data_IF_178246928142
#
_entry.id   IF_178246928142
#
_cell.length_a   1.000
_cell.length_b   1.000
_cell.length_c   1.000
_cell.angle_alpha   90.00
_cell.angle_beta   90.00
_cell.angle_gamma   90.00
#
_symmetry.space_group_name_H-M   'P 1'
#
loop_
_entity.id
_entity.type
_entity.pdbx_description
1 polymer ?
#
# COMPACT_ATOMS: atom_id res chain seq x y z
N UNK A 1 13.71 33.67 37.48
CA UNK A 1 12.48 32.66 36.94
C UNK A 1 12.71 33.46 34.90
N UNK A 2 12.45 32.80 33.98
CA UNK A 2 12.56 33.83 32.90
C UNK A 2 11.39 33.01 32.54
N UNK A 3 10.53 34.37 32.11
CA UNK A 3 9.37 35.05 31.56
C UNK A 3 8.95 33.76 30.66
N UNK A 4 7.52 33.17 31.26
CA UNK A 4 6.81 32.78 30.06
C UNK A 4 6.42 33.63 29.39
N UNK A 5 6.20 34.33 28.37
CA UNK A 5 5.56 34.50 27.36
C UNK A 5 4.67 33.97 26.65
N UNK A 6 3.00 33.98 27.11
CA UNK A 6 2.19 33.33 26.35
C UNK A 6 1.34 33.97 25.38
N UNK A 7 2.36 34.01 24.50
CA UNK A 7 1.81 34.72 23.10
C UNK A 7 0.29 33.63 22.98
N UNK A 8 -0.79 33.83 23.30
CA UNK A 8 -2.13 33.57 23.05
C UNK A 8 -2.55 34.41 21.82
N UNK A 9 -1.97 33.66 20.46
CA UNK A 9 -2.41 34.18 19.32
C UNK A 9 -4.03 33.26 18.82
N UNK A 10 -4.54 34.14 19.14
CA UNK A 10 -6.06 33.60 18.27
C UNK A 10 -5.73 33.89 16.83
N UNK A 11 -5.13 32.59 16.21
CA UNK A 11 -4.64 33.53 14.97
C UNK A 11 -6.22 33.17 13.72
N UNK A 12 -7.51 34.03 14.15
CA UNK A 12 -7.88 34.59 12.90
C UNK A 12 -7.09 34.79 11.37
N UNK A 13 -7.26 34.52 10.34
CA UNK A 13 -6.42 34.86 9.02
C UNK A 13 -5.05 34.65 8.91
N UNK A 14 -5.03 34.09 7.81
CA UNK A 14 -3.38 33.67 7.71
C UNK A 14 -2.34 35.01 7.57
N UNK A 15 -1.12 34.07 7.58
CA UNK A 15 0.02 35.17 8.41
C UNK A 15 0.76 35.39 6.73
N UNK A 16 1.22 36.18 6.29
CA UNK A 16 2.58 36.21 5.38
C UNK A 16 3.15 36.92 5.87
N UNK A 17 3.83 36.54 6.83
CA UNK A 17 5.43 36.67 7.06
C UNK A 17 6.09 35.38 8.56
N UNK A 18 7.36 35.75 8.48
CA UNK A 18 8.24 35.16 9.75
C UNK A 18 7.89 35.12 10.80
N UNK A 19 7.19 34.25 11.53
CA UNK A 19 7.07 33.79 12.72
C UNK A 19 8.44 33.55 13.46
N UNK A 20 8.85 34.02 14.44
CA UNK A 20 10.08 33.22 14.89
C UNK A 20 9.53 33.36 16.61
N UNK A 21 9.75 32.10 17.27
CA UNK A 21 9.29 31.53 18.65
C UNK A 21 10.33 29.97 19.13
N UNK A 22 10.80 30.24 20.49
CA UNK A 22 11.27 29.14 20.76
C UNK A 22 10.53 28.09 20.81
N UNK A 23 9.30 27.98 21.36
CA UNK A 23 7.91 26.98 21.59
C UNK A 23 7.09 27.65 21.22
N UNK A 24 6.41 27.31 20.01
CA UNK A 24 5.06 27.32 19.48
C UNK A 24 4.08 26.34 20.45
N UNK A 25 2.79 26.59 20.37
CA UNK A 25 2.02 25.80 20.95
C UNK A 25 0.70 26.16 19.99
N UNK A 26 -0.26 25.27 19.73
CA UNK A 26 -1.28 25.60 19.08
C UNK A 26 -2.61 24.35 19.72
N UNK A 27 -2.98 24.52 20.53
CA UNK A 27 -3.89 23.88 21.43
C UNK A 27 -5.29 23.38 20.97
N UNK A 28 -5.54 24.44 19.63
CA UNK A 28 -7.11 24.20 19.17
C UNK A 28 -7.03 25.06 17.76
N UNK A 29 -7.73 24.24 16.68
CA UNK A 29 -8.11 25.43 15.66
C UNK A 29 -6.98 25.05 14.68
N UNK A 30 -7.21 25.76 13.60
CA UNK A 30 -5.97 25.31 12.39
C UNK A 30 -4.78 26.66 12.21
N UNK A 31 -3.38 25.85 12.13
CA UNK A 31 -2.59 26.08 11.70
C UNK A 31 -2.07 25.76 10.40
N UNK A 32 -2.27 26.84 9.74
CA UNK A 32 -1.88 26.87 8.23
C UNK A 32 -0.44 27.59 7.98
N UNK A 33 0.01 26.84 7.52
CA UNK A 33 1.80 27.49 7.18
C UNK A 33 1.78 27.29 5.57
N UNK A 34 1.94 28.85 5.30
CA UNK A 34 1.98 28.93 3.88
C UNK A 34 3.09 29.42 3.33
N UNK A 35 4.08 29.84 4.40
CA UNK A 35 5.44 29.88 4.06
C UNK A 35 6.40 29.98 4.96
N UNK A 36 7.14 30.31 5.94
CA UNK A 36 8.11 29.69 6.75
C UNK A 36 7.56 30.48 8.05
N UNK A 37 7.50 29.42 8.76
CA UNK A 37 7.34 28.83 10.52
C UNK A 37 9.02 28.93 11.00
N UNK A 38 9.30 30.06 11.39
CA UNK A 38 10.54 29.98 12.03
C UNK A 38 9.98 29.45 13.59
N UNK A 39 10.34 28.40 13.94
CA UNK A 39 10.59 27.96 15.42
C UNK A 39 11.53 26.99 15.59
N UNK A 40 12.23 26.83 17.26
CA UNK A 40 12.75 25.76 17.70
C UNK A 40 12.04 24.26 17.88
N UNK A 41 10.93 24.63 18.91
CA UNK A 41 10.08 23.18 18.33
C UNK A 41 8.09 23.64 18.42
N UNK A 42 7.35 23.40 17.63
CA UNK A 42 6.09 23.23 17.53
C UNK A 42 5.35 22.32 18.29
N UNK A 43 4.51 22.26 19.07
CA UNK A 43 3.29 21.68 19.64
C UNK A 43 1.99 21.28 18.98
N UNK A 44 1.51 20.43 18.35
CA UNK A 44 -0.16 20.53 18.02
C UNK A 44 -0.77 19.40 18.86
N UNK A 45 -1.89 20.32 19.61
CA UNK A 45 -2.33 19.89 20.16
C UNK A 45 -3.57 18.67 19.99
N UNK A 46 -4.10 18.23 20.83
CA UNK A 46 -5.19 16.94 19.98
C UNK A 46 -6.56 17.70 19.68
N UNK A 47 -7.12 18.96 19.57
CA UNK A 47 -7.96 19.35 19.36
C UNK A 47 -7.53 20.40 18.06
N UNK A 48 -6.57 20.86 17.89
CA UNK A 48 -5.84 21.47 16.90
C UNK A 48 -4.54 20.67 15.22
N UNK A 49 -4.91 21.13 13.87
CA UNK A 49 -5.35 20.86 12.52
C UNK A 49 -3.59 21.98 12.13
N UNK A 50 -2.77 20.75 11.64
CA UNK A 50 -1.35 21.50 11.00
C UNK A 50 -1.84 21.50 9.38
N UNK A 51 -1.68 22.56 8.94
CA UNK A 51 -1.94 22.32 7.46
C UNK A 51 -0.92 23.29 7.10
N UNK A 52 -1.41 23.57 5.34
CA UNK A 52 -0.02 24.45 4.84
C UNK A 52 0.52 23.51 3.86
N UNK A 53 1.40 24.19 3.13
CA UNK A 53 2.40 23.98 2.22
C UNK A 53 3.96 24.43 2.11
N UNK A 54 4.51 25.31 3.31
CA UNK A 54 5.13 25.71 3.47
C UNK A 54 6.31 25.39 4.15
N UNK A 55 7.13 25.57 5.39
CA UNK A 55 8.90 24.74 5.77
C UNK A 55 8.31 25.37 7.36
N UNK A 56 8.38 24.32 8.01
CA UNK A 56 8.60 24.64 9.75
C UNK A 56 10.18 24.29 10.02
N UNK A 57 10.99 25.13 10.53
CA UNK A 57 12.18 25.41 10.88
C UNK A 57 12.83 23.94 11.94
N UNK A 58 11.92 24.22 12.40
CA UNK A 58 11.69 23.18 14.23
C UNK A 58 11.31 21.96 14.18
N UNK A 59 11.47 21.07 15.56
CA UNK A 59 10.62 19.75 15.59
C UNK A 59 9.62 20.27 16.02
N UNK A 60 8.67 18.98 15.44
CA UNK A 60 7.09 19.29 15.66
C UNK A 60 6.35 17.97 16.11
N UNK A 61 5.85 18.39 17.57
CA UNK A 61 4.99 17.26 18.13
C UNK A 61 3.11 17.47 17.55
N UNK A 62 3.53 16.08 17.26
CA UNK A 62 1.73 16.24 16.82
C UNK A 62 0.86 15.00 18.21
N UNK A 63 -0.33 15.92 18.49
CA UNK A 63 -1.10 15.06 19.26
C UNK A 63 -2.61 15.53 18.10
N UNK A 64 -2.55 16.16 17.74
CA UNK A 64 -3.84 16.57 16.80
C UNK A 64 -3.75 16.09 15.50
N UNK A 65 -4.40 16.79 14.30
CA UNK A 65 -4.06 16.79 12.90
C UNK A 65 -2.70 17.00 12.22
N UNK A 66 -2.73 16.59 11.22
CA UNK A 66 -1.59 16.80 10.53
C UNK A 66 -1.78 16.70 8.85
N UNK A 67 -2.32 17.23 8.25
CA UNK A 67 -3.31 17.29 6.97
C UNK A 67 -2.42 18.55 5.75
N UNK A 68 -0.93 17.99 5.22
CA UNK A 68 -0.77 18.85 3.92
C UNK A 68 -1.60 19.28 3.18
N UNK A 69 -1.54 20.05 2.42
CA UNK A 69 -2.36 20.75 1.14
C UNK A 69 -3.81 21.20 1.68
N UNK A 70 -4.39 21.27 2.68
CA UNK A 70 -5.49 21.68 2.68
C UNK A 70 -5.10 23.02 3.41
N UNK A 71 -6.47 24.47 3.63
CA UNK A 71 -5.90 25.43 3.06
C UNK A 71 -5.23 26.30 1.93
N UNK A 72 -4.56 25.44 0.84
CA UNK A 72 -3.82 26.01 -0.09
C UNK A 72 -5.02 26.46 -1.25
N UNK A 73 -6.19 26.26 -1.13
CA UNK A 73 -6.45 26.11 -2.09
C UNK A 73 -7.06 25.04 -3.40
N UNK A 74 -5.81 24.37 -3.22
CA UNK A 74 -5.09 23.01 -3.99
C UNK A 74 -5.16 21.86 -3.69
N UNK A 75 -6.15 21.80 -2.66
CA UNK A 75 -6.19 20.43 -1.60
C UNK A 75 -5.03 19.54 -1.48
N UNK A 76 -4.01 19.92 -2.24
CA UNK A 76 -2.81 19.07 -2.74
C UNK A 76 -1.53 20.00 -2.16
N UNK A 77 -0.79 19.19 -1.64
CA UNK A 77 0.75 19.90 -1.15
C UNK A 77 1.30 19.47 -0.35
N UNK A 78 2.73 20.20 -0.25
CA UNK A 78 3.90 19.95 0.56
C UNK A 78 4.09 20.76 1.70
N UNK A 79 4.06 19.87 2.54
CA UNK A 79 4.51 20.45 4.46
C UNK A 79 5.65 20.10 4.01
N UNK A 80 6.98 20.82 4.98
CA UNK A 80 8.47 20.68 4.73
C UNK A 80 8.31 21.31 6.39
N UNK A 81 8.96 19.91 7.08
CA UNK A 81 9.57 20.01 8.94
C UNK A 81 10.84 19.71 8.38
N UNK A 82 12.33 20.73 8.70
CA UNK A 82 13.51 20.92 8.33
C UNK A 82 14.14 20.50 9.94
N UNK A 83 13.03 19.45 11.09
CA UNK A 83 13.02 18.52 11.90
C UNK A 83 12.60 17.83 12.29
N UNK A 84 12.47 16.85 13.11
CA UNK A 84 12.05 15.26 13.08
C UNK A 84 10.65 15.77 13.51
N UNK A 85 9.48 15.37 13.49
CA UNK A 85 8.26 14.86 13.51
C UNK A 85 8.31 13.48 14.34
N UNK A 86 7.16 13.68 15.54
CA UNK A 86 6.97 12.89 16.70
C UNK A 86 5.19 12.43 16.94
N UNK A 87 4.83 12.13 16.24
CA UNK A 87 3.51 11.48 16.26
C UNK A 87 3.06 10.71 17.47
N UNK A 88 2.65 11.83 18.50
CA UNK A 88 2.10 11.05 19.97
C UNK A 88 0.94 9.99 19.48
N UNK A 89 0.12 9.29 20.61
CA UNK A 89 -1.11 8.61 20.63
C UNK A 89 -2.09 9.37 20.37
N UNK A 90 -2.94 9.30 19.36
CA UNK A 90 -3.81 10.27 19.30
C UNK A 90 -3.96 11.00 18.15
N UNK A 91 -2.60 10.73 17.38
CA UNK A 91 -2.31 11.77 16.25
C UNK A 91 -2.94 11.31 14.49
N UNK A 92 -3.00 11.79 14.14
CA UNK A 92 -4.19 11.75 12.55
C UNK A 92 -3.12 12.51 11.89
N UNK A 93 -3.02 11.52 10.64
CA UNK A 93 -2.24 12.40 9.07
C UNK A 93 -3.58 12.11 8.12
N UNK A 94 -3.87 13.09 7.99
CA UNK A 94 -5.22 12.91 6.46
C UNK A 94 -3.92 13.70 4.98
N UNK A 95 -4.31 12.75 4.67
CA UNK A 95 -3.89 13.04 3.18
C UNK A 95 -5.04 12.94 1.58
N UNK A 96 -5.12 13.71 0.91
CA UNK A 96 -5.29 13.59 -0.64
C UNK A 96 -4.59 13.17 -1.12
N UNK A 97 -5.37 12.08 -2.26
CA UNK A 97 -4.95 12.06 -3.74
C UNK A 97 -5.43 13.05 -4.58
N UNK A 98 -5.16 14.31 -5.54
CA UNK A 98 -6.03 13.97 -6.45
C UNK A 98 -6.02 13.75 -7.73
N UNK A 99 -4.82 12.84 -8.22
CA UNK A 99 -4.49 12.16 -9.45
C UNK A 99 -3.55 11.02 -8.38
N UNK A 100 -3.13 10.18 -10.06
CA UNK A 100 -2.01 9.43 -9.83
C UNK A 100 -0.69 9.58 -9.13
N UNK A 101 0.57 10.65 -9.26
CA UNK A 101 1.29 11.28 -8.74
C UNK A 101 1.57 12.23 -8.28
N UNK A 102 -0.12 12.98 -7.83
CA UNK A 102 -0.09 14.53 -7.43
C UNK A 102 -1.43 13.89 -5.67
N UNK A 103 -0.43 13.96 -4.92
CA UNK A 103 -0.81 13.82 -3.67
C UNK A 103 -0.48 14.80 -2.36
N UNK A 104 -1.05 14.63 -1.18
CA UNK A 104 -0.32 15.82 -0.39
C UNK A 104 0.95 14.66 0.31
N UNK A 105 1.66 15.51 0.53
CA UNK A 105 3.27 14.81 1.37
C UNK A 105 3.48 15.85 2.41
N UNK A 106 4.36 14.46 3.70
CA UNK A 106 5.06 15.65 4.52
C UNK A 106 6.33 15.62 4.65
N UNK A 107 7.34 16.43 4.19
CA UNK A 107 8.22 15.94 3.96
C UNK A 107 9.10 16.19 5.42
N UNK A 108 10.12 15.30 5.97
CA UNK A 108 10.06 15.67 7.45
C UNK A 108 11.49 15.34 7.13
N UNK A 109 12.84 16.28 7.06
CA UNK A 109 14.42 16.37 6.75
C UNK A 109 14.97 15.38 7.66
N UNK A 110 14.98 15.04 8.87
CA UNK A 110 15.33 14.55 10.25
C UNK A 110 14.45 13.14 10.37
N UNK A 111 14.06 12.84 11.63
CA UNK A 111 13.45 11.50 11.63
C UNK A 111 11.49 11.92 11.78
N UNK A 112 10.90 10.84 11.34
CA UNK A 112 9.15 10.61 11.56
C UNK A 112 8.96 9.35 12.29
N UNK A 113 8.84 9.50 13.53
CA UNK A 113 8.04 8.67 14.46
C UNK A 113 6.96 8.57 15.18
N UNK A 114 6.62 7.60 15.54
CA UNK A 114 5.55 7.32 16.95
C UNK A 114 4.41 6.29 15.99
N UNK A 115 2.93 7.04 16.49
CA UNK A 115 2.00 6.37 16.61
C UNK A 115 1.01 7.06 15.78
N UNK A 116 0.77 7.01 14.47
CA UNK A 116 -0.31 7.81 13.59
C UNK A 116 -1.44 6.57 13.20
N UNK A 117 -3.11 7.33 12.92
CA UNK A 117 -4.03 6.92 12.37
C UNK A 117 -3.75 7.48 11.12
N UNK A 118 -4.03 7.14 10.15
CA UNK A 118 -3.68 7.40 8.55
C UNK A 118 -4.83 7.39 7.74
N UNK A 119 -5.30 8.63 7.37
CA UNK A 119 -6.69 9.03 6.58
C UNK A 119 -6.23 9.36 4.71
N UNK A 120 -6.55 8.21 3.89
CA UNK A 120 -6.41 8.80 2.36
C UNK A 120 -7.77 8.74 1.80
N UNK A 121 -7.72 10.11 1.86
CA UNK A 121 -8.64 10.64 0.57
C UNK A 121 -8.02 10.31 -0.90
N UNK A 122 -9.64 10.88 -1.77
CA UNK A 122 -8.87 10.56 -3.11
C UNK A 122 -10.13 11.12 -4.16
N UNK A 123 -9.46 11.60 -5.15
CA UNK A 123 -10.43 12.24 -6.71
C UNK A 123 -10.40 10.61 -7.02
N UNK A 124 -11.75 10.55 -7.65
CA UNK A 124 -12.39 9.04 -8.25
C UNK A 124 -11.89 8.68 -9.21
N UNK A 125 -10.76 9.15 -9.67
CA UNK A 125 -10.01 8.69 -10.57
C UNK A 125 -8.63 8.13 -10.08
N UNK A 126 -8.22 9.27 -9.11
CA UNK A 126 -6.86 9.02 -8.26
C UNK A 126 -6.75 7.71 -7.84
N UNK A 127 -5.39 6.96 -8.32
CA UNK A 127 -5.04 5.72 -7.91
C UNK A 127 -3.45 6.08 -7.50
N UNK A 128 -3.20 6.23 -6.29
CA UNK A 128 -2.08 6.91 -6.35
C UNK A 128 -0.80 5.80 -5.44
N UNK A 129 0.06 4.79 -6.40
CA UNK A 129 0.59 3.57 -6.08
C UNK A 129 1.96 4.16 -6.08
N UNK A 130 2.76 3.36 -4.42
CA UNK A 130 3.55 3.61 -4.25
C UNK A 130 4.16 4.94 -3.95
N UNK A 131 2.89 5.97 -3.47
CA UNK A 131 3.34 7.17 -3.78
C UNK A 131 3.58 7.50 -2.32
N UNK A 132 4.63 8.27 -1.87
CA UNK A 132 5.23 8.79 -1.12
C UNK A 132 4.14 9.80 0.32
N UNK A 133 3.70 9.23 1.22
CA UNK A 133 2.40 10.35 1.77
C UNK A 133 3.34 11.12 3.24
N UNK A 134 4.95 10.60 3.13
CA UNK A 134 5.44 10.76 4.48
C UNK A 134 7.06 10.72 3.97
N UNK A 135 7.59 11.78 3.22
CA UNK A 135 9.13 11.65 3.06
C UNK A 135 9.74 11.09 4.45
N UNK A 136 10.41 11.10 4.55
CA UNK A 136 11.57 10.84 6.04
C UNK A 136 12.80 10.00 5.43
N UNK A 137 13.06 9.91 6.22
CA UNK A 137 15.17 9.96 6.19
C UNK A 137 14.86 8.03 7.02
N UNK A 138 16.41 8.20 6.74
CA UNK A 138 16.97 6.26 7.74
C UNK A 138 16.34 6.08 8.95
N UNK A 139 16.68 7.40 9.77
CA UNK A 139 15.90 6.75 11.10
C UNK A 139 14.76 7.21 11.42
N UNK A 140 13.80 7.33 10.41
CA UNK A 140 12.06 7.40 10.33
C UNK A 140 11.74 6.08 10.68
N UNK A 141 10.45 5.28 11.45
CA UNK A 141 9.97 4.73 12.03
C UNK A 141 8.28 4.44 11.95
N UNK A 142 7.67 3.94 10.86
CA UNK A 142 6.28 4.07 10.94
C UNK A 142 5.43 2.49 11.45
N UNK A 143 6.14 1.47 11.97
CA UNK A 143 5.58 0.48 12.51
C UNK A 143 4.29 0.62 13.32
N UNK A 144 3.72 1.62 13.86
CA UNK A 144 2.52 1.62 14.44
C UNK A 144 2.06 2.96 13.86
N UNK A 145 1.94 2.84 12.71
CA UNK A 145 0.80 3.97 11.41
C UNK A 145 -0.09 2.92 10.94
N UNK A 146 -0.56 3.14 10.93
CA UNK A 146 -2.11 1.86 10.51
C UNK A 146 -3.21 3.05 9.56
N UNK A 147 -3.82 2.23 8.21
CA UNK A 147 -4.68 2.98 7.79
C UNK A 147 -6.37 3.26 8.71
N UNK A 148 -6.77 4.54 8.74
CA UNK A 148 -8.27 4.21 9.31
C UNK A 148 -9.19 4.82 8.58
N UNK A 149 -10.41 4.90 8.99
CA UNK A 149 -11.40 5.68 7.99
C UNK A 149 -12.08 4.24 7.20
N UNK A 150 -13.26 4.84 6.98
CA UNK A 150 -14.34 3.96 5.56
C UNK A 150 -13.32 3.50 4.80
N UNK A 151 -12.36 3.64 4.35
CA UNK A 151 -11.75 3.50 2.89
C UNK A 151 -10.43 2.76 3.14
N UNK A 152 -10.19 2.10 4.94
CA UNK A 152 -9.12 1.06 5.13
C UNK A 152 -9.63 0.11 4.39
N UNK A 153 -9.98 -1.07 3.88
CA UNK A 153 -10.03 -1.96 2.72
C UNK A 153 -9.05 -1.97 1.83
N UNK A 154 -8.97 -0.65 1.23
CA UNK A 154 -8.37 0.44 -0.59
C UNK A 154 -7.13 0.30 -0.54
N UNK A 155 -6.45 0.40 0.98
CA UNK A 155 -5.08 0.93 1.13
C UNK A 155 -4.14 0.29 1.79
N UNK A 156 -3.14 -0.05 1.59
CA UNK A 156 -2.15 -0.06 2.42
C UNK A 156 -0.90 0.71 2.76
N UNK A 157 -0.42 0.71 3.53
CA UNK A 157 1.05 1.65 4.13
C UNK A 157 1.95 0.67 3.69
N UNK A 158 2.98 1.02 3.47
CA UNK A 158 4.03 0.27 2.74
C UNK A 158 5.62 1.21 3.31
N UNK A 159 6.59 0.76 3.69
CA UNK A 159 7.82 1.52 3.50
C UNK A 159 8.99 0.81 2.62
N UNK A 160 8.64 2.18 2.26
CA UNK A 160 9.96 2.57 0.24
C UNK A 160 10.90 3.72 0.45
N UNK A 161 12.32 3.32 -0.32
CA UNK A 161 13.29 4.01 -0.43
C UNK A 161 13.68 4.49 0.59
N UNK A 162 13.91 5.63 0.90
CA UNK A 162 14.91 5.97 2.73
C UNK A 162 14.05 5.85 3.54
N UNK A 163 13.21 4.89 4.11
CA UNK A 163 12.30 4.94 4.82
C UNK A 163 11.41 6.13 4.80
N UNK A 164 11.34 6.01 3.42
CA UNK A 164 9.45 6.79 2.83
C UNK A 164 8.00 5.96 3.93
N UNK A 165 7.11 6.75 4.13
CA UNK A 165 5.56 6.05 4.18
C UNK A 165 5.22 5.99 2.75
N UNK A 166 4.83 5.13 2.35
CA UNK A 166 4.08 5.16 0.97
C UNK A 166 2.80 4.66 0.82
N UNK A 167 1.75 5.28 0.35
CA UNK A 167 0.20 4.74 -0.13
C UNK A 167 0.06 3.38 -1.02
N UNK A 168 -0.32 2.59 -1.19
CA UNK A 168 -0.48 1.40 -2.31
C UNK A 168 -2.35 1.29 -2.00
N UNK A 169 -2.75 1.49 -3.56
CA UNK A 169 -4.48 0.88 -3.81
C UNK A 169 -4.41 -0.58 -3.99
N UNK A 170 -5.20 -0.92 -3.44
CA UNK A 170 -5.15 -2.50 -3.55
C UNK A 170 -6.33 -2.67 -4.51
N UNK A 171 -7.56 -1.87 -5.18
CA UNK A 171 -8.82 -2.05 -5.66
C UNK A 171 -9.15 -0.95 -6.62
N UNK A 172 -7.93 -0.53 -7.41
CA UNK A 172 -8.66 0.36 -8.70
C UNK A 172 -8.64 -0.49 -9.78
N UNK A 173 -9.38 -0.60 -10.68
CA UNK A 173 -9.80 -1.30 -11.92
C UNK A 173 -10.22 0.15 -13.04
N UNK A 174 -9.59 0.00 -13.70
CA UNK A 174 -9.63 1.74 -14.59
C UNK A 174 -10.29 1.19 -15.64
N UNK A 175 -9.86 0.17 -16.37
CA UNK A 175 -10.85 -0.20 -17.70
C UNK A 175 -11.92 -1.09 -17.24
N UNK A 176 -12.25 -1.69 -15.88
CA UNK A 176 -13.69 -2.46 -15.68
C UNK A 176 -13.34 -4.10 -15.99
N UNK A 177 -11.77 -4.62 -16.75
CA UNK A 177 -11.92 -6.01 -17.22
C UNK A 177 -11.28 -6.65 -15.79
N UNK A 178 -11.47 -6.54 -14.95
CA UNK A 178 -10.95 -7.48 -13.30
C UNK A 178 -9.74 -7.48 -13.07
N UNK A 179 -8.97 -7.05 -13.78
CA UNK A 179 -7.56 -6.82 -13.46
C UNK A 179 -7.40 -5.61 -12.73
N UNK A 180 -6.86 -5.25 -11.55
CA UNK A 180 -6.22 -4.79 -10.70
C UNK A 180 -5.19 -3.13 -11.10
N UNK A 181 -5.86 -1.75 -11.55
CA UNK A 181 -4.69 -1.05 -11.91
C UNK A 181 -3.44 -1.35 -11.27
N UNK A 182 -3.35 -1.23 -10.14
CA UNK A 182 -1.54 -1.96 -9.85
C UNK A 182 -0.98 -2.97 -10.26
N UNK A 183 -1.64 -3.58 -10.56
CA UNK A 183 -0.86 -5.27 -11.73
C UNK A 183 -0.94 -4.51 -12.83
N UNK A 184 -1.61 -3.99 -13.34
CA UNK A 184 -1.51 -3.64 -14.98
C UNK A 184 -0.35 -2.51 -14.66
N UNK A 185 -0.15 -1.59 -14.02
CA UNK A 185 0.81 -0.40 -13.61
C UNK A 185 2.22 -1.39 -13.64
N UNK A 186 2.25 -2.52 -12.95
CA UNK A 186 3.27 -2.94 -12.40
C UNK A 186 4.15 -3.91 -13.76
N UNK A 187 3.15 -4.55 -14.35
CA UNK A 187 3.47 -5.54 -15.22
C UNK A 187 3.43 -4.81 -17.14
N UNK A 188 2.59 -3.48 -16.98
CA UNK A 188 2.53 -3.31 -18.67
C UNK A 188 2.84 -1.71 -18.35
N UNK A 189 3.32 -1.35 -17.22
CA UNK A 189 3.07 0.60 -17.22
C UNK A 189 1.99 1.42 -17.76
N UNK A 190 1.20 0.87 -17.23
CA UNK A 190 -0.56 1.10 -17.94
C UNK A 190 -1.32 0.46 -17.12
N UNK A 191 -2.41 1.25 -17.00
CA UNK A 191 -3.39 1.11 -15.92
C UNK A 191 -4.86 0.57 -16.70
N UNK A 192 -4.54 0.25 -17.87
CA UNK A 192 -5.48 0.00 -18.85
C UNK A 192 -5.38 -0.46 -20.41
N UNK A 193 -4.10 -0.71 -20.00
CA UNK A 193 -3.48 -1.76 -21.45
C UNK A 193 -3.08 -2.88 -21.05
N UNK A 194 -3.23 -3.80 -20.24
CA UNK A 194 -3.29 -5.17 -20.22
C UNK A 194 -4.90 -5.81 -20.21
N UNK A 195 -5.33 -6.43 -21.22
CA UNK A 195 -6.24 -7.04 -21.26
C UNK A 195 -6.28 -8.41 -20.30
N UNK A 196 -7.23 -8.72 -19.66
CA UNK A 196 -7.83 -9.64 -18.37
C UNK A 196 -7.57 -11.05 -19.85
N UNK A 197 -8.43 -11.39 -20.57
CA UNK A 197 -8.09 -12.10 -21.70
C UNK A 197 -7.15 -11.92 -22.61
N UNK A 198 -6.23 -11.42 -22.83
CA UNK A 198 -4.89 -11.47 -23.32
C UNK A 198 -3.58 -12.47 -22.71
N UNK A 199 -3.26 -13.03 -23.68
CA UNK A 199 -1.94 -14.00 -23.47
C UNK A 199 -0.95 -13.17 -24.00
N UNK A 200 -0.24 -12.06 -22.90
CA UNK A 200 0.61 -11.57 -23.06
C UNK A 200 2.13 -11.87 -23.80
N UNK A 201 2.94 -12.69 -22.93
CA UNK A 201 3.84 -13.77 -23.51
C UNK A 201 4.01 -14.59 -24.34
N UNK A 202 2.74 -15.22 -24.54
CA UNK A 202 2.05 -16.03 -25.55
C UNK A 202 2.59 -17.84 -24.60
N UNK A 203 1.94 -17.67 -23.31
CA UNK A 203 2.09 -19.07 -22.42
C UNK A 203 1.25 -19.87 -22.52
N UNK A 204 -0.07 -19.70 -23.07
CA UNK A 204 -0.95 -19.91 -23.07
C UNK A 204 -2.10 -20.07 -21.49
N UNK A 205 -1.68 -18.65 -20.90
CA UNK A 205 -2.12 -18.71 -19.70
C UNK A 205 -2.90 -16.87 -19.68
N UNK A 206 -4.09 -16.21 -19.98
CA UNK A 206 -4.11 -15.04 -19.96
C UNK A 206 -3.86 -14.11 -18.87
N UNK A 207 -3.66 -13.09 -18.65
CA UNK A 207 -3.02 -12.32 -17.84
C UNK A 207 -4.45 -11.94 -16.36
N UNK A 208 -5.37 -12.31 -16.42
CA UNK A 208 -6.41 -12.35 -15.36
C UNK A 208 -6.15 -14.03 -14.54
N UNK A 209 -5.87 -14.98 -15.65
CA UNK A 209 -5.05 -16.49 -14.65
C UNK A 209 -3.93 -16.25 -13.84
N UNK A 210 -2.78 -15.14 -14.59
CA UNK A 210 -1.82 -14.58 -14.24
C UNK A 210 -1.70 -14.28 -12.79
N UNK A 211 -2.59 -12.83 -12.97
CA UNK A 211 -3.26 -12.25 -11.88
C UNK A 211 -3.43 -13.04 -10.82
N UNK A 212 -4.26 -14.12 -10.98
CA UNK A 212 -5.05 -14.69 -9.60
C UNK A 212 -4.12 -15.90 -9.12
N UNK A 213 -3.29 -16.54 -9.85
CA UNK A 213 -2.05 -17.39 -9.77
C UNK A 213 -0.61 -16.89 -8.87
N UNK A 214 -0.78 -15.32 -9.24
CA UNK A 214 0.38 -14.03 -9.09
C UNK A 214 1.94 -14.59 -9.89
N UNK A 215 1.41 -15.50 -11.00
CA UNK A 215 2.33 -15.39 -12.02
C UNK A 215 3.01 -14.34 -12.76
N UNK A 216 3.79 -14.20 -13.68
CA UNK A 216 4.30 -12.98 -14.78
C UNK A 216 3.99 -12.81 -15.98
N UNK A 217 2.78 -12.39 -16.36
CA UNK A 217 1.70 -12.18 -17.83
C UNK A 217 3.19 -11.54 -18.64
N UNK A 218 4.49 -11.67 -18.32
CA UNK A 218 5.30 -11.13 -19.60
C UNK A 218 6.76 -11.99 -19.24
N UNK A 219 6.29 -13.46 -18.59
CA UNK A 219 7.69 -14.54 -18.50
C UNK A 219 7.25 -15.74 -18.88
N UNK A 220 7.39 -16.37 -20.15
CA UNK A 220 6.58 -17.67 -20.51
C UNK A 220 6.92 -18.96 -19.75
N UNK A 221 8.24 -18.29 -18.57
CA UNK A 221 8.38 -19.43 -17.74
C UNK A 221 7.94 -19.67 -16.36
N UNK A 222 7.24 -18.21 -15.74
CA UNK A 222 6.04 -17.90 -15.30
C UNK A 222 5.15 -18.41 -15.44
N UNK A 223 4.21 -19.53 -14.70
CA UNK A 223 3.10 -19.90 -15.06
C UNK A 223 3.04 -21.19 -13.86
N UNK A 224 1.21 -21.29 -13.90
CA UNK A 224 1.13 -21.95 -13.08
C UNK A 224 0.52 -23.51 -13.75
N UNK A 225 1.59 -24.74 -14.28
CA UNK A 225 1.55 -25.77 -14.46
C UNK A 225 2.40 -26.62 -13.74
N UNK A 226 1.58 -28.00 -13.90
CA UNK A 226 1.83 -29.45 -13.42
C UNK A 226 3.30 -29.25 -13.89
N UNK A 227 4.60 -28.88 -13.31
CA UNK A 227 5.49 -29.45 -13.79
C UNK A 227 6.41 -30.84 -14.14
N UNK A 228 5.81 -31.93 -12.58
CA UNK A 228 6.11 -33.07 -13.33
C UNK A 228 4.78 -34.20 -12.22
N UNK A 229 4.42 -34.98 -12.89
CA UNK A 229 3.69 -35.76 -12.81
C UNK A 229 4.59 -37.20 -12.75
N UNK A 230 3.72 -38.29 -11.46
CA UNK A 230 5.01 -39.41 -12.00
C UNK A 230 5.06 -40.28 -10.32
N UNK A 231 4.93 -41.68 -10.63
CA UNK A 231 5.54 -42.29 -9.71
C UNK A 231 6.43 -42.22 -9.00
N UNK A 232 6.23 -42.28 -7.76
CA UNK A 232 7.76 -41.95 -6.77
C UNK A 232 8.24 -44.09 -6.59
N UNK A 233 9.56 -43.43 -6.22
CA UNK A 233 10.00 -45.21 -6.29
C UNK A 233 9.15 -45.73 -4.78
N UNK A 234 8.74 -45.37 -4.02
CA UNK A 234 7.58 -45.96 -3.03
C UNK A 234 6.15 -46.42 -3.75
N UNK A 235 6.46 -46.10 -5.11
CA UNK A 235 4.92 -46.53 -5.53
C UNK A 235 3.79 -44.93 -5.63
N UNK A 236 3.99 -44.28 -4.81
CA UNK A 236 3.06 -43.45 -4.67
C UNK A 236 3.23 -42.15 -6.09
N UNK A 237 1.91 -41.39 -6.26
CA UNK A 237 1.61 -40.46 -6.91
C UNK A 237 1.93 -39.70 -6.89
N UNK A 238 2.62 -38.40 -7.33
CA UNK A 238 3.71 -37.30 -6.33
C UNK A 238 3.45 -35.95 -7.86
N UNK A 239 2.50 -35.16 -7.40
CA UNK A 239 2.67 -34.01 -8.58
C UNK A 239 3.42 -33.10 -7.93
N UNK A 240 3.88 -32.46 -8.86
CA UNK A 240 4.55 -31.01 -8.47
C UNK A 240 4.51 -29.87 -9.50
N UNK A 241 4.19 -28.94 -8.88
CA UNK A 241 4.03 -27.49 -10.03
C UNK A 241 4.86 -25.95 -8.99
N UNK A 242 5.30 -25.13 -9.93
CA UNK A 242 5.72 -24.01 -9.44
C UNK A 242 4.58 -23.03 -8.51
N UNK A 243 5.66 -22.39 -7.54
CA UNK A 243 4.11 -21.92 -6.35
C UNK A 243 4.47 -20.47 -5.62
N UNK A 244 4.07 -19.84 -5.86
CA UNK A 244 3.68 -18.40 -5.08
C UNK A 244 3.36 -18.33 -4.26
N UNK A 245 4.68 -17.38 -3.13
CA UNK A 245 4.25 -16.98 -2.07
C UNK A 245 2.84 -16.22 -2.33
N UNK A 246 1.87 -16.37 -0.72
CA UNK A 246 0.87 -15.78 -0.47
C UNK A 246 -0.47 -16.50 -1.09
N UNK A 247 -0.31 -17.63 -1.81
CA UNK A 247 -1.15 -18.61 -2.65
C UNK A 247 -1.80 -19.64 -2.31
N UNK A 248 -2.69 -19.58 -2.17
CA UNK A 248 -3.43 -21.04 -1.71
C UNK A 248 -3.89 -22.48 -2.92
N UNK A 249 -3.21 -23.55 -3.05
CA UNK A 249 -3.63 -24.62 -4.09
C UNK A 249 -4.89 -25.51 -3.83
N UNK A 250 -5.40 -26.17 -4.76
CA UNK A 250 -6.52 -27.10 -4.85
C UNK A 250 -5.60 -27.83 -5.71
N UNK A 251 -5.67 -29.47 -5.79
CA UNK A 251 -5.77 -30.38 -6.55
C UNK A 251 -7.31 -30.85 -6.98
N UNK A 252 -7.64 -31.20 -8.28
CA UNK A 252 -8.82 -31.58 -8.88
C UNK A 252 -7.94 -32.88 -9.71
N UNK A 253 -8.89 -34.18 -9.78
CA UNK A 253 -8.61 -35.13 -10.28
C UNK A 253 -9.99 -35.87 -11.01
N UNK A 254 -10.01 -36.33 -12.03
CA UNK A 254 -10.88 -36.95 -12.82
C UNK A 254 -10.35 -38.27 -13.65
N UNK A 255 -11.24 -39.12 -13.81
CA UNK A 255 -10.82 -40.31 -14.74
C UNK A 255 -11.87 -40.13 -15.83
N UNK A 256 -12.72 -39.10 -16.27
CA UNK A 256 -13.52 -38.48 -17.36
C UNK A 256 -13.27 -37.37 -17.74
N UNK A 257 -12.83 -37.27 -18.72
CA UNK A 257 -12.24 -35.78 -19.29
C UNK A 257 -14.03 -35.27 -19.82
N UNK A 258 -15.01 -35.80 -20.39
CA UNK A 258 -16.10 -36.06 -20.73
C UNK A 258 -16.86 -34.56 -19.76
N UNK A 259 -16.74 -35.52 -18.83
CA UNK A 259 -17.73 -35.16 -17.61
C UNK A 259 -16.55 -34.21 -16.47
N UNK A 260 -15.75 -33.30 -16.75
CA UNK A 260 -14.59 -32.94 -16.37
C UNK A 260 -14.26 -32.70 -15.11
N UNK A 261 -13.61 -32.04 -14.30
CA UNK A 261 -13.23 -32.20 -12.96
C UNK A 261 -14.37 -32.04 -12.51
N UNK A 262 -14.56 -32.77 -11.11
CA UNK A 262 -14.96 -32.65 -10.40
C UNK A 262 -14.41 -32.08 -8.71
N UNK A 263 -15.00 -31.68 -7.61
CA UNK A 263 -14.62 -31.14 -6.52
C UNK A 263 -13.17 -31.38 -6.58
N UNK A 264 -11.85 -30.50 -5.65
CA UNK A 264 -10.67 -30.75 -5.35
C UNK A 264 -10.70 -32.53 -4.52
N UNK A 265 -9.86 -32.88 -4.63
CA UNK A 265 -9.91 -34.18 -4.00
C UNK A 265 -8.52 -33.49 -2.86
N UNK A 266 -8.27 -32.56 -3.01
CA UNK A 266 -7.43 -31.66 -1.33
C UNK A 266 -7.34 -30.32 -2.01
N UNK A 267 -7.74 -29.43 -1.25
CA UNK A 267 -7.73 -28.19 -1.10
C UNK A 267 -6.96 -27.70 0.14
N UNK A 268 -6.73 -25.89 0.25
CA UNK A 268 -6.18 -24.89 1.54
C UNK A 268 -4.65 -25.71 1.43
N UNK A 269 -4.00 -26.15 0.53
CA UNK A 269 -2.53 -26.28 0.26
C UNK A 269 -1.86 -25.14 0.60
N UNK A 270 -1.11 -24.63 1.63
CA UNK A 270 -0.31 -23.71 1.27
C UNK A 270 0.94 -23.58 0.87
N UNK A 271 1.04 -22.30 -0.13
CA UNK A 271 2.28 -22.16 -1.06
C UNK A 271 3.52 -22.38 0.02
N UNK A 272 4.36 -23.38 -0.94
CA UNK A 272 5.79 -23.42 -0.56
C UNK A 272 6.98 -23.33 -1.53
N UNK A 273 6.74 -21.97 -2.11
CA UNK A 273 8.01 -21.77 -3.45
C UNK A 273 9.54 -22.00 -2.61
N UNK A 274 10.09 -22.74 -4.18
CA UNK A 274 9.65 -22.50 -5.45
C UNK A 274 8.75 -23.34 -5.95
N UNK A 275 8.53 -24.27 -5.19
CA UNK A 275 8.07 -25.70 -5.84
C UNK A 275 6.86 -26.05 -4.90
N UNK A 276 5.77 -26.79 -5.05
CA UNK A 276 4.50 -27.09 -4.14
C UNK A 276 5.03 -28.75 -4.81
N UNK A 277 4.12 -29.84 -4.07
CA UNK A 277 4.42 -31.11 -4.45
C UNK A 277 2.87 -31.06 -3.58
N UNK A 278 2.42 -32.81 -4.54
CA UNK A 278 1.22 -33.10 -3.27
C UNK A 278 1.36 -34.91 -3.93
N UNK A 279 1.20 -35.75 -3.25
CA UNK A 279 0.98 -37.51 -2.78
C UNK A 279 -0.22 -37.44 -2.94
N UNK A 280 -0.55 -38.02 -4.25
CA UNK A 280 -1.82 -38.58 -4.50
C UNK A 280 -1.98 -40.62 -4.28
N UNK A 281 -2.80 -40.79 -3.48
CA UNK A 281 -2.70 -42.21 -2.86
C UNK A 281 -3.80 -43.19 -3.67
N UNK A 282 -3.71 -42.82 -5.01
CA UNK A 282 -4.65 -44.02 -6.08
C UNK A 282 -3.92 -45.01 -5.88
N UNK A 283 -4.46 -46.02 -6.06
CA UNK A 283 -4.22 -47.46 -6.53
C UNK A 283 -4.05 -47.42 -7.57
N UNK A 284 -3.30 -48.58 -8.26
CA UNK A 284 -2.51 -49.15 -9.58
C UNK A 284 -3.46 -49.53 -10.61
N UNK A 285 -4.23 -49.22 -10.79
CA UNK A 285 -5.31 -49.53 -12.46
C UNK A 285 -6.43 -48.50 -13.33
N UNK A 286 -6.15 -46.92 -12.90
CA UNK A 286 -6.84 -46.11 -13.73
C UNK A 286 -5.56 -44.83 -14.16
N UNK A 287 -5.96 -44.79 -15.31
CA UNK A 287 -5.41 -43.23 -16.20
C UNK A 287 -6.35 -42.14 -15.37
N UNK A 288 -5.70 -41.13 -14.76
CA UNK A 288 -6.24 -40.11 -14.12
C UNK A 288 -5.81 -38.44 -14.57
N UNK A 289 -6.58 -38.12 -15.17
CA UNK A 289 -6.43 -36.35 -15.53
C UNK A 289 -5.78 -35.23 -13.84
N UNK A 290 -5.20 -34.35 -14.22
CA UNK A 290 -5.10 -33.36 -13.20
C UNK A 290 -4.69 -32.33 -13.65
N UNK A 291 -5.36 -31.84 -12.37
CA UNK A 291 -6.00 -30.10 -12.38
C UNK A 291 -5.03 -29.32 -11.01
N UNK A 292 -4.04 -28.55 -10.90
CA UNK A 292 -3.66 -27.38 -10.52
C UNK A 292 -4.69 -26.28 -9.96
N UNK A 293 -5.01 -25.66 -9.31
CA UNK A 293 -5.98 -24.42 -9.09
C UNK A 293 -5.52 -23.42 -7.82
N UNK A 294 -5.64 -21.78 -8.20
CA UNK A 294 -5.27 -21.07 -6.81
C UNK A 294 -7.11 -20.80 -6.38
N UNK A 295 -6.79 -20.66 -4.99
CA UNK A 295 -8.29 -20.77 -4.14
C UNK A 295 -8.04 -19.12 -3.89
N UNK A 296 -8.55 -18.15 -4.55
CA UNK A 296 -9.29 -16.81 -3.89
C UNK A 296 -9.60 -17.03 -2.55
#
# INVERSE_FOLDING_TARGET
>A
MPDRLLFVAILLAGFCGQLHAGNLQVNGGELDVGSTLGCSALSVGPSARLTGIGTITGTVHVAGVVSPGQGSGTNIGTLTVNGSVSFLPGSIFECHAENHTSLDNLVVVNSANGTCAVYVTRSPTAIPLHQSIITGNPASVYSSFSIAGTNSAHWRLEEGGSRNLLVTSLSGDGDGDSLPDWWEMDNFSSRTAASATADADGDLMNNRSEYVAGTDPLDKTSLLAIASAGRSASSDFVLSWHSVSNRTYCIKRTNDVINGFSAPVVSNIAASPPMNTYTDLVGTAQQYFYKVGVQE
#
